data_IF_227396751478
#
_entry.id   IF_227396751478
#
_cell.length_a   1.000
_cell.length_b   1.000
_cell.length_c   1.000
_cell.angle_alpha   90.00
_cell.angle_beta   90.00
_cell.angle_gamma   90.00
#
_symmetry.space_group_name_H-M   'P 1'
#
loop_
_entity.id
_entity.type
_entity.pdbx_description
1 polymer ?
#
# COMPACT_ATOMS: atom_id res chain seq x y z
N UNK A 1 -8.18 1.24 -0.58
CA UNK A 1 -9.07 0.18 -0.20
C UNK A 1 -10.49 1.02 0.58
N UNK A 2 -10.50 2.22 2.02
CA UNK A 2 -11.47 2.45 2.53
C UNK A 2 -12.58 3.05 1.43
N UNK A 3 -12.18 3.82 0.27
CA UNK A 3 -13.25 4.42 0.04
C UNK A 3 -13.99 3.43 -1.06
N UNK A 4 -13.33 2.73 -1.92
CA UNK A 4 -13.64 1.85 -2.59
C UNK A 4 -14.37 0.39 -2.34
N UNK A 5 -13.71 -0.02 -0.69
CA UNK A 5 -14.22 -1.16 -0.08
C UNK A 5 -15.71 -1.90 -0.13
N UNK A 6 -16.45 -0.41 0.13
CA UNK A 6 -18.26 -0.97 0.04
C UNK A 6 -18.62 -1.74 -1.51
N UNK A 7 -18.19 -0.55 -2.36
CA UNK A 7 -18.65 -0.86 -4.09
C UNK A 7 -17.67 -2.08 -4.28
N UNK A 8 -16.06 -2.16 -4.00
CA UNK A 8 -15.76 -3.58 -4.47
C UNK A 8 -16.75 -5.09 -3.55
N UNK A 9 -16.89 -4.50 -2.23
CA UNK A 9 -17.32 -5.42 -1.22
C UNK A 9 -18.74 -6.03 -2.51
N UNK A 10 -19.82 -4.89 -2.72
CA UNK A 10 -20.80 -5.11 -3.32
C UNK A 10 -20.93 -5.68 -4.86
N UNK A 11 -20.39 -4.82 -5.89
CA UNK A 11 -20.02 -4.96 -7.25
C UNK A 11 -19.37 -6.37 -7.76
N UNK A 12 -17.68 -6.70 -6.49
CA UNK A 12 -17.19 -7.77 -7.15
C UNK A 12 -17.54 -8.89 -6.35
N UNK A 13 -17.81 -8.85 -5.14
CA UNK A 13 -17.98 -10.07 -4.08
C UNK A 13 -19.22 -10.28 -4.20
N UNK A 14 -20.30 -9.17 -4.47
CA UNK A 14 -21.64 -9.90 -4.07
C UNK A 14 -22.50 -10.10 -3.20
N UNK A 15 -21.45 -9.48 -1.64
CA UNK A 15 -21.82 -10.31 -0.23
C UNK A 15 -22.11 -8.66 0.02
N UNK A 16 -22.52 -7.48 -0.32
CA UNK A 16 -22.87 -6.18 0.26
C UNK A 16 -22.33 -5.90 1.27
N UNK A 17 -22.88 -5.34 2.57
CA UNK A 17 -22.11 -4.80 3.77
C UNK A 17 -21.54 -5.46 4.52
N UNK A 18 -21.80 -7.27 4.45
CA UNK A 18 -21.42 -8.13 5.39
C UNK A 18 -20.11 -8.12 4.62
N UNK A 19 -19.63 -8.57 3.70
CA UNK A 19 -18.73 -8.64 2.89
C UNK A 19 -17.85 -7.61 3.07
N UNK A 20 -18.40 -6.28 3.26
CA UNK A 20 -17.02 -4.74 3.96
C UNK A 20 -16.89 -5.42 5.03
N UNK A 21 -17.93 -5.58 6.33
CA UNK A 21 -17.36 -5.68 7.31
C UNK A 21 -16.68 -6.77 7.34
N UNK A 22 -16.27 -7.93 6.85
CA UNK A 22 -15.19 -9.11 6.78
C UNK A 22 -13.91 -8.16 6.22
N UNK A 23 -13.72 -7.57 5.36
CA UNK A 23 -13.12 -7.20 4.86
C UNK A 23 -12.40 -6.16 5.87
N UNK A 24 -12.93 -5.46 6.46
CA UNK A 24 -12.73 -4.34 7.58
C UNK A 24 -12.23 -5.18 8.29
N UNK A 25 -12.69 -6.57 9.11
CA UNK A 25 -12.11 -7.02 9.88
C UNK A 25 -10.87 -7.32 9.28
N UNK A 26 -10.76 -7.92 8.85
CA UNK A 26 -9.54 -8.71 8.25
C UNK A 26 -8.55 -7.89 7.98
N UNK A 27 -8.81 -6.81 7.97
CA UNK A 27 -7.64 -5.26 7.66
C UNK A 27 -7.42 -5.18 9.32
N UNK A 28 -7.80 -5.12 9.43
CA UNK A 28 -7.44 -4.56 11.31
C UNK A 28 -6.85 -5.63 11.58
N UNK A 29 -7.32 -7.11 11.67
CA UNK A 29 -6.18 -8.62 12.09
C UNK A 29 -5.20 -8.54 11.92
N UNK A 30 -5.05 -8.15 10.43
CA UNK A 30 -3.77 -8.21 9.28
C UNK A 30 -3.12 -7.43 10.21
N UNK A 31 -3.74 -6.03 10.35
CA UNK A 31 -3.00 -4.97 10.73
C UNK A 31 -2.02 -5.46 11.85
N UNK A 32 -2.27 -5.88 13.19
CA UNK A 32 -2.49 -5.97 14.64
C UNK A 32 -0.94 -7.17 14.71
N UNK A 33 -1.56 -8.33 13.71
CA UNK A 33 -0.66 -9.69 13.09
C UNK A 33 0.69 -8.65 12.35
N UNK A 34 0.74 -8.28 11.81
CA UNK A 34 2.04 -7.09 10.89
C UNK A 34 2.37 -6.72 12.16
N UNK A 35 1.98 -5.97 12.79
CA UNK A 35 2.72 -5.46 13.77
C UNK A 35 3.52 -6.00 15.07
N UNK A 36 2.66 -7.83 15.73
CA UNK A 36 3.38 -8.33 16.61
C UNK A 36 4.38 -8.99 15.85
N UNK A 37 4.16 -9.81 14.41
CA UNK A 37 4.94 -9.85 13.64
C UNK A 37 7.05 -8.96 13.74
N UNK A 38 6.58 -7.97 13.33
CA UNK A 38 7.42 -6.46 13.22
C UNK A 38 8.50 -6.78 14.21
N UNK A 39 8.04 -7.27 15.83
CA UNK A 39 9.13 -7.37 16.96
C UNK A 39 10.32 -8.77 16.35
N UNK A 40 9.56 -9.95 15.81
CA UNK A 40 10.39 -10.61 15.03
C UNK A 40 11.25 -10.18 14.50
N UNK A 41 10.71 -9.69 13.21
CA UNK A 41 11.40 -9.52 11.80
C UNK A 41 12.85 -8.29 12.57
N UNK A 42 12.34 -7.16 12.83
CA UNK A 42 13.43 -6.62 13.35
C UNK A 42 14.70 -6.83 14.17
N UNK A 43 15.05 -7.79 14.37
CA UNK A 43 15.66 -8.30 15.10
C UNK A 43 16.54 -9.13 14.24
N UNK A 44 16.43 -9.22 13.00
CA UNK A 44 17.15 -9.31 12.12
C UNK A 44 17.21 -8.65 10.29
N UNK A 45 17.14 -7.81 10.71
CA UNK A 45 16.59 -6.60 9.31
C UNK A 45 16.64 -5.08 9.91
N UNK A 46 17.17 -4.58 8.99
CA UNK A 46 17.06 -3.03 9.14
C UNK A 46 15.78 -2.25 9.38
N UNK A 47 15.24 -1.79 9.91
CA UNK A 47 13.80 -0.91 9.62
C UNK A 47 13.94 -0.23 8.51
N UNK A 48 14.85 0.34 7.60
CA UNK A 48 14.36 0.95 6.66
C UNK A 48 14.11 -0.08 5.49
N UNK A 49 14.96 -1.68 5.36
CA UNK A 49 14.40 -2.58 5.06
C UNK A 49 13.28 -3.48 4.89
N UNK A 50 12.54 -3.27 6.12
CA UNK A 50 11.48 -3.90 6.31
C UNK A 50 10.57 -2.97 6.26
N UNK A 51 10.61 -1.92 5.97
CA UNK A 51 9.87 -0.26 5.53
C UNK A 51 9.51 -0.94 4.54
N UNK A 52 10.27 -0.69 3.30
CA UNK A 52 10.41 -0.86 2.35
C UNK A 52 9.90 -2.07 1.50
N UNK A 53 10.53 -3.49 1.75
CA UNK A 53 9.61 -4.78 2.08
C UNK A 53 8.20 -4.70 1.93
N UNK A 54 7.62 -3.89 3.24
CA UNK A 54 6.33 -4.14 3.50
C UNK A 54 5.44 -3.00 2.85
N UNK A 55 6.22 -1.57 2.11
CA UNK A 55 5.48 -0.71 1.62
C UNK A 55 4.83 -1.87 -0.37
N UNK A 56 5.89 -2.44 -0.73
CA UNK A 56 5.94 -3.06 -2.06
C UNK A 56 5.06 -4.45 -1.82
N UNK A 57 5.00 -5.04 -0.58
CA UNK A 57 4.12 -6.53 -0.32
C UNK A 57 2.51 -5.65 -0.17
N UNK A 58 2.76 -4.46 0.50
CA UNK A 58 1.46 -3.82 0.32
C UNK A 58 0.53 -3.70 -1.23
N UNK A 59 1.30 -3.32 -1.95
CA UNK A 59 1.22 -3.24 -3.55
C UNK A 59 0.70 -4.47 -3.75
N UNK A 60 1.87 -5.17 -3.76
CA UNK A 60 1.04 -6.71 -4.53
C UNK A 60 0.21 -7.31 -3.87
N UNK A 61 0.10 -7.37 -2.64
CA UNK A 61 -1.25 -7.81 -1.91
C UNK A 61 -2.35 -6.83 -2.34
N UNK A 62 -2.43 -5.93 -2.39
CA UNK A 62 -3.72 -5.21 -2.90
C UNK A 62 -4.12 -5.06 -4.20
N UNK A 63 -3.00 -5.79 -5.34
CA UNK A 63 -3.02 -6.12 -6.47
C UNK A 63 -4.26 -7.39 -6.40
N UNK A 64 -3.34 -8.16 -6.09
CA UNK A 64 -4.02 -9.40 -5.75
C UNK A 64 -5.46 -9.70 -4.93
N UNK A 65 -6.04 -9.06 -3.93
CA UNK A 65 -6.86 -9.20 -3.55
C UNK A 65 -7.77 -8.32 -4.67
N UNK A 66 -7.56 -7.06 -5.76
CA UNK A 66 -8.51 -6.93 -6.47
C UNK A 66 -8.90 -7.70 -7.50
N UNK A 67 -7.69 -8.37 -7.81
CA UNK A 67 -7.87 -9.43 -9.07
C UNK A 67 -8.41 -10.91 -8.47
N UNK A 68 -9.08 -11.17 -7.30
CA UNK A 68 -9.83 -11.87 -6.95
C UNK A 68 -11.37 -12.34 -6.99
N UNK A 69 -12.69 -13.19 -6.98
CA UNK A 69 -14.14 -12.81 -7.29
C UNK A 69 -14.69 -13.43 -6.07
N UNK A 70 -13.74 -14.40 -5.25
CA UNK A 70 -13.83 -15.38 -3.81
C UNK A 70 -13.84 -14.54 -3.05
N UNK A 71 -14.80 -14.49 -2.27
CA UNK A 71 -14.94 -13.22 -0.98
C UNK A 71 -14.20 -13.99 0.22
N UNK A 72 -13.85 -15.55 0.15
CA UNK A 72 -12.56 -16.04 1.48
C UNK A 72 -11.13 -16.18 0.90
N UNK A 73 -11.08 -15.73 0.25
CA UNK A 73 -9.68 -15.34 -0.58
C UNK A 73 -9.53 -14.08 -0.17
N UNK A 74 -10.78 -12.74 -1.20
CA UNK A 74 -10.34 -11.51 -0.76
C UNK A 74 -10.21 -11.65 0.78
N UNK A 75 -10.82 -11.67 1.44
CA UNK A 75 -10.75 -12.01 3.27
C UNK A 75 -9.14 -11.94 3.58
N UNK A 76 -9.02 -12.90 3.33
CA UNK A 76 -7.63 -13.61 3.53
C UNK A 76 -6.74 -12.46 2.94
N UNK A 77 -6.66 -12.42 1.79
CA UNK A 77 -5.87 -11.35 0.67
C UNK A 77 -5.41 -10.15 1.60
N UNK A 78 -6.81 -9.37 2.14
CA UNK A 78 -7.22 -8.06 2.65
C UNK A 78 -6.01 -8.15 4.36
N UNK A 79 -6.66 -9.50 4.64
CA UNK A 79 -5.81 -9.72 6.40
C UNK A 79 -4.07 -9.51 5.74
N UNK A 80 -3.47 -10.05 4.38
CA UNK A 80 -2.23 -9.85 4.23
C UNK A 80 -1.57 -8.35 3.69
N UNK A 81 -2.70 -8.08 3.59
CA UNK A 81 -2.73 -5.83 2.96
C UNK A 81 -2.63 -5.56 4.48
N UNK A 82 -3.50 -5.72 5.19
CA UNK A 82 -3.25 -4.87 6.89
C UNK A 82 -2.13 -5.32 7.41
N UNK A 83 -1.73 -6.80 7.25
CA UNK A 83 -0.69 -6.85 8.20
C UNK A 83 0.85 -6.45 7.43
N UNK A 84 0.93 -5.53 6.15
CA UNK A 84 1.87 -5.22 5.55
C UNK A 84 1.94 -3.78 5.83
N UNK A 85 0.93 -3.30 5.63
CA UNK A 85 0.20 -1.84 5.90
C UNK A 85 0.81 -1.33 7.36
N UNK A 86 0.23 -2.55 8.49
CA UNK A 86 0.52 -1.97 9.81
C UNK A 86 2.11 -1.87 9.64
N UNK A 87 2.82 -3.03 9.30
CA UNK A 87 4.24 -3.32 9.66
C UNK A 87 4.87 -1.66 8.75
N UNK A 88 4.54 -1.28 7.75
CA UNK A 88 4.95 -0.35 7.05
C UNK A 88 4.46 1.24 8.04
N UNK A 89 3.35 1.16 8.56
CA UNK A 89 3.11 2.68 9.26
C UNK A 89 3.85 2.39 10.44
N UNK A 90 4.28 1.38 11.23
CA UNK A 90 4.55 1.69 12.97
C UNK A 90 6.25 1.81 12.46
N UNK A 91 7.04 0.84 11.11
CA UNK A 91 7.90 1.16 11.03
C UNK A 91 8.30 2.03 10.54
N UNK A 92 7.67 3.20 9.31
CA UNK A 92 7.84 4.36 8.86
C UNK A 92 7.93 5.54 9.63
N UNK A 93 7.15 5.57 11.05
CA UNK A 93 6.83 6.34 12.35
C UNK A 93 8.51 6.40 12.82
N UNK A 94 9.07 5.14 13.12
CA UNK A 94 9.58 4.85 14.09
C UNK A 94 10.93 5.30 13.37
N UNK A 95 11.58 5.11 12.29
CA UNK A 95 12.21 4.99 10.87
C UNK A 95 12.52 6.98 10.94
N UNK A 96 10.88 7.33 11.61
CA UNK A 96 11.50 8.94 11.02
C UNK A 96 11.73 9.64 12.70
N UNK A 97 11.02 9.07 13.31
CA UNK A 97 11.61 9.32 14.69
C UNK A 97 12.77 9.67 15.39
N UNK A 98 13.64 8.17 14.68
CA UNK A 98 15.17 7.75 14.79
C UNK A 98 15.80 9.11 13.77
N UNK A 99 15.33 9.63 13.31
CA UNK A 99 16.08 10.10 12.02
C UNK A 99 15.98 12.23 12.11
N UNK A 100 14.82 12.05 13.02
CA UNK A 100 14.62 13.59 13.23
C UNK A 100 15.28 14.24 14.68
N UNK A 101 15.57 15.43 14.67
CA UNK A 101 16.35 16.03 16.07
C UNK A 101 15.04 16.38 16.30
N UNK A 102 15.30 16.30 18.25
CA UNK A 102 14.31 16.70 18.82
C UNK A 102 13.57 17.81 18.86
N UNK A 103 14.33 18.87 18.59
CA UNK A 103 14.17 20.37 18.22
C UNK A 103 13.06 20.40 17.07
N UNK A 104 13.20 19.58 16.10
CA UNK A 104 12.04 19.48 14.74
C UNK A 104 11.28 18.38 14.85
N UNK A 105 11.13 17.47 15.69
CA UNK A 105 10.02 16.71 15.36
C UNK A 105 8.50 16.95 16.05
N UNK A 106 8.48 18.18 16.76
CA UNK A 106 6.74 18.49 16.62
C UNK A 106 6.55 18.86 14.92
N UNK A 107 7.52 20.27 14.37
CA UNK A 107 7.45 20.37 12.88
C UNK A 107 6.71 19.29 12.29
N UNK A 108 8.09 18.40 12.23
CA UNK A 108 8.16 17.07 11.37
C UNK A 108 6.94 16.49 11.19
N UNK A 109 6.25 15.89 12.82
CA UNK A 109 5.12 15.22 12.75
C UNK A 109 3.72 16.06 12.17
N UNK A 110 3.69 17.26 12.47
CA UNK A 110 2.72 18.35 11.86
C UNK A 110 2.33 18.29 10.70
N UNK A 111 3.58 18.47 9.89
CA UNK A 111 3.67 18.27 8.73
C UNK A 111 3.25 17.40 7.93
N UNK A 112 4.07 16.01 8.57
CA UNK A 112 3.49 14.68 7.98
C UNK A 112 2.09 14.53 7.75
N UNK A 113 1.58 14.72 9.51
CA UNK A 113 -0.25 14.65 9.51
C UNK A 113 -0.57 15.54 8.54
N UNK A 114 -0.51 16.83 8.40
CA UNK A 114 -1.03 17.12 7.36
C UNK A 114 -1.08 16.77 6.29
N UNK A 115 -0.25 16.27 5.11
CA UNK A 115 0.58 15.69 3.93
C UNK A 115 -0.68 14.08 4.08
N UNK A 116 -0.68 13.42 5.14
CA UNK A 116 -1.37 12.21 5.22
C UNK A 116 -3.05 12.57 4.86
N UNK A 117 -2.91 13.82 5.81
CA UNK A 117 -4.54 14.69 5.47
C UNK A 117 -4.55 14.83 4.20
N UNK A 118 -4.04 15.32 3.88
CA UNK A 118 -4.61 16.12 2.54
C UNK A 118 -4.41 14.81 1.37
N UNK A 119 -3.88 14.13 1.34
CA UNK A 119 -3.69 12.84 0.83
C UNK A 119 -4.80 11.39 0.71
N UNK A 120 -5.44 11.97 2.00
CA UNK A 120 -6.53 11.28 2.24
C UNK A 120 -7.71 11.53 1.86
N UNK A 121 -7.76 13.12 1.98
CA UNK A 121 -9.01 14.69 0.83
C UNK A 121 -9.13 13.75 -0.59
N UNK A 122 -8.01 14.02 -1.20
CA UNK A 122 -7.27 14.07 -2.38
C UNK A 122 -8.16 12.59 -2.88
N UNK A 123 -7.68 11.20 -2.68
CA UNK A 123 -7.96 10.22 -2.23
C UNK A 123 -9.34 9.93 -2.41
N UNK A 124 -10.55 10.51 -1.39
CA UNK A 124 -11.75 10.36 -1.13
C UNK A 124 -12.29 10.77 -2.29
N UNK A 125 -12.05 11.98 -3.27
CA UNK A 125 -12.80 12.44 -3.89
C UNK A 125 -12.35 12.54 -5.15
N UNK A 126 -11.28 11.22 -4.95
CA UNK A 126 -10.54 10.93 -6.70
C UNK A 126 -10.49 9.88 -6.86
N UNK A 127 -11.06 9.10 -6.21
CA UNK A 127 -11.19 7.35 -6.29
C UNK A 127 -12.55 7.09 -6.29
N UNK A 128 -13.22 7.68 -6.49
CA UNK A 128 -15.07 7.29 -6.98
C UNK A 128 -14.88 8.01 -8.62
N UNK A 129 -14.41 9.02 -8.67
CA UNK A 129 -14.41 9.75 -9.99
C UNK A 129 -13.41 8.85 -11.01
N UNK A 130 -12.55 8.47 -10.45
CA UNK A 130 -11.63 7.41 -11.12
C UNK A 130 -12.14 6.08 -11.55
N UNK A 131 -12.65 5.76 -10.55
CA UNK A 131 -14.17 3.97 -10.42
C UNK A 131 -14.99 4.69 -11.49
N UNK A 132 -15.95 5.85 -11.64
CA UNK A 132 -16.69 5.89 -12.74
C UNK A 132 -16.40 6.23 -13.97
N UNK A 133 -15.52 7.08 -14.22
CA UNK A 133 -14.48 7.02 -15.68
C UNK A 133 -14.02 5.90 -16.01
N UNK A 134 -13.79 4.79 -15.02
CA UNK A 134 -13.45 3.60 -15.72
C UNK A 134 -14.53 2.62 -15.93
N UNK A 135 -15.54 3.00 -15.16
CA UNK A 135 -17.06 2.15 -15.42
C UNK A 135 -17.58 2.62 -16.71
N UNK A 136 -17.70 3.88 -16.91
CA UNK A 136 -17.86 4.78 -18.60
C UNK A 136 -16.55 3.77 -19.51
N UNK A 137 -15.33 3.68 -19.05
CA UNK A 137 -14.60 3.79 -20.25
C UNK A 137 -14.91 1.94 -20.71
N UNK A 138 -14.99 0.68 -19.24
CA UNK A 138 -15.32 -0.34 -19.88
C UNK A 138 -16.83 -0.65 -20.92
N UNK A 139 -17.62 0.18 -19.99
CA UNK A 139 -18.83 0.17 -20.37
C UNK A 139 -19.23 0.11 -22.11
N UNK A 140 -18.10 1.62 -22.77
CA UNK A 140 -17.78 1.95 -23.64
C UNK A 140 -16.90 1.13 -25.00
N UNK A 141 -16.10 -0.14 -24.29
CA UNK A 141 -15.33 -0.99 -24.80
C UNK A 141 -15.85 -2.66 -24.91
N UNK A 142 -16.46 -2.42 -23.90
CA UNK A 142 -16.71 -3.98 -23.57
C UNK A 142 -17.96 -4.12 -23.50
N UNK A 143 -19.05 -5.12 -24.16
CA UNK A 143 -20.16 -4.54 -24.32
C UNK A 143 -21.42 -5.31 -23.04
N UNK A 144 -20.48 -6.19 -22.25
CA UNK A 144 -20.89 -7.16 -20.99
C UNK A 144 -19.80 -6.73 -20.09
N UNK A 145 -18.96 -5.71 -19.99
CA UNK A 145 -18.07 -5.56 -18.50
C UNK A 145 -17.80 -6.88 -18.55
N UNK A 146 -17.39 -7.27 -18.78
CA UNK A 146 -16.47 -8.86 -18.67
C UNK A 146 -15.69 -9.32 -19.90
N UNK A 147 -14.47 -10.15 -19.09
CA UNK A 147 -13.27 -10.83 -20.29
C UNK A 147 -13.48 -12.31 -19.51
N UNK A 148 -13.43 -12.96 -20.74
CA UNK A 148 -13.77 -14.49 -20.37
C UNK A 148 -11.96 -14.39 -20.80
N UNK A 149 -11.39 -15.25 -19.49
CA UNK A 149 -10.32 -15.72 -19.83
C UNK A 149 -10.22 -16.70 -19.47
N UNK A 150 -9.37 -17.83 -20.10
CA UNK A 150 -10.14 -19.61 -19.74
C UNK A 150 -11.42 -20.27 -19.00
N UNK A 151 -12.34 -19.51 -19.89
CA UNK A 151 -13.78 -19.96 -19.57
C UNK A 151 -14.16 -19.48 -18.10
N UNK A 152 -13.71 -18.75 -17.74
CA UNK A 152 -13.99 -17.73 -16.19
C UNK A 152 -14.75 -16.33 -16.93
N UNK A 153 -15.56 -16.09 -16.54
CA UNK A 153 -16.33 -14.64 -17.05
C UNK A 153 -15.39 -13.98 -15.60
N UNK A 154 -14.99 -12.95 -16.38
CA UNK A 154 -14.70 -11.85 -14.89
C UNK A 154 -15.21 -10.54 -15.09
N UNK A 155 -15.63 -10.17 -14.39
CA UNK A 155 -16.50 -9.15 -14.39
C UNK A 155 -15.00 -7.85 -14.29
N UNK A 156 -15.12 -6.46 -15.16
CA UNK A 156 -14.19 -5.71 -15.07
C UNK A 156 -15.03 -4.50 -14.68
N UNK A 157 -15.52 -4.29 -13.46
CA UNK A 157 -16.20 -3.35 -12.76
C UNK A 157 -14.73 -1.98 -12.59
N UNK A 158 -15.08 -1.10 -13.02
CA UNK A 158 -13.65 0.21 -12.52
C UNK A 158 -13.09 0.72 -11.42
N UNK A 159 -13.78 -0.01 -10.54
CA UNK A 159 -13.23 -0.28 -9.06
C UNK A 159 -12.31 -0.80 -8.59
N UNK A 160 -12.07 -2.39 -9.75
CA UNK A 160 -11.29 -3.03 -9.74
C UNK A 160 -9.77 -2.50 -10.38
N UNK A 161 -10.07 -1.70 -11.22
CA UNK A 161 -9.03 -1.17 -12.60
C UNK A 161 -8.49 0.11 -11.36
N UNK A 162 -9.32 0.77 -10.27
CA UNK A 162 -9.05 1.52 -9.62
C UNK A 162 -8.00 0.97 -8.14
N UNK A 163 -8.43 -0.24 -8.51
CA UNK A 163 -7.54 -0.72 -7.05
C UNK A 163 -6.11 -1.09 -7.30
N UNK A 164 -6.24 -2.04 -8.67
CA UNK A 164 -5.08 -1.97 -8.96
C UNK A 164 -3.85 -0.66 -9.45
N UNK A 165 -4.87 0.21 -9.79
CA UNK A 165 -3.68 1.34 -10.07
C UNK A 165 -3.08 1.87 -8.64
N UNK A 166 -3.97 2.00 -7.58
CA UNK A 166 -3.49 2.44 -6.48
C UNK A 166 -2.28 1.46 -5.72
N UNK A 167 -2.31 -0.09 -6.20
CA UNK A 167 -1.72 -0.89 -5.30
C UNK A 167 -0.23 -0.97 -6.53
N UNK A 168 -0.10 -0.44 -7.79
CA UNK A 168 0.74 0.16 -8.71
C UNK A 168 1.12 1.13 -7.75
N UNK A 169 0.81 1.79 -7.50
CA UNK A 169 1.58 3.53 -6.97
C UNK A 169 1.84 3.21 -6.06
N UNK A 170 1.74 1.91 -4.94
CA UNK A 170 2.28 1.79 -3.58
C UNK A 170 3.33 0.73 -3.73
N UNK A 171 3.42 0.23 -4.68
CA UNK A 171 4.54 -1.07 -5.20
C UNK A 171 5.57 0.20 -5.87
N UNK A 172 5.49 0.82 -7.01
CA UNK A 172 6.29 1.44 -7.42
C UNK A 172 6.96 2.34 -5.94
N UNK A 173 6.08 3.24 -5.65
CA UNK A 173 6.81 3.55 -4.29
C UNK A 173 7.79 3.44 -3.38
N UNK A 174 7.42 1.73 -3.30
CA UNK A 174 8.71 1.09 -2.48
C UNK A 174 9.71 0.98 -3.02
N UNK A 175 9.58 0.79 -4.40
CA UNK A 175 10.45 0.22 -5.46
C UNK A 175 11.37 1.55 -5.25
N UNK A 176 10.82 2.38 -5.60
CA UNK A 176 11.68 3.66 -5.74
C UNK A 176 12.71 4.32 -4.56
N UNK A 177 12.03 3.73 -3.48
CA UNK A 177 12.59 4.18 -1.95
C UNK A 177 13.71 3.13 -1.86
N UNK A 178 13.36 1.79 -1.84
CA UNK A 178 14.19 0.78 -2.41
C UNK A 178 15.58 1.26 -3.24
N UNK A 179 15.47 1.21 -4.37
CA UNK A 179 16.69 2.11 -5.19
C UNK A 179 17.30 3.34 -4.38
N UNK A 180 16.73 3.89 -3.93
CA UNK A 180 17.19 5.39 -3.77
C UNK A 180 18.14 5.21 -2.50
N UNK A 181 18.18 3.69 -1.27
CA UNK A 181 18.92 3.73 -0.09
C UNK A 181 19.75 2.62 -0.84
N UNK A 182 19.86 1.94 -2.10
CA UNK A 182 20.90 1.35 -2.71
C UNK A 182 21.79 1.91 -2.99
N UNK A 183 21.41 3.10 -3.79
CA UNK A 183 21.97 3.93 -4.22
C UNK A 183 22.72 4.29 -3.23
N UNK A 184 22.34 5.57 -1.96
CA UNK A 184 23.14 5.44 -0.91
C UNK A 184 24.12 4.75 -0.41
N UNK A 185 23.55 3.53 0.19
CA UNK A 185 24.81 2.62 0.52
C UNK A 185 26.31 2.31 -0.38
N UNK A 186 25.66 2.62 -1.70
CA UNK A 186 26.90 2.34 -2.63
C UNK A 186 27.26 3.16 -2.55
N UNK A 187 27.19 4.53 -2.64
CA UNK A 187 27.82 5.84 -2.20
C UNK A 187 28.71 5.86 -1.13
N UNK A 188 28.23 5.09 -0.08
CA UNK A 188 29.20 5.56 1.15
C UNK A 188 29.94 4.22 1.11
N UNK A 189 30.06 3.55 0.39
CA UNK A 189 31.29 2.28 0.31
C UNK A 189 32.04 2.23 -0.43
N UNK A 190 31.62 3.11 -1.55
CA UNK A 190 32.48 4.43 -2.46
C UNK A 190 33.98 5.09 -1.76
N UNK A 191 33.02 5.88 -0.58
CA UNK A 191 33.94 6.88 0.14
C UNK A 191 35.18 6.39 0.42
N UNK A 192 34.44 5.02 1.37
CA UNK A 192 35.59 4.36 2.14
C UNK A 192 36.17 3.95 1.75
N UNK A 193 36.42 3.44 0.21
CA UNK A 193 37.01 2.75 -0.06
C UNK A 193 38.14 3.12 -1.11
N UNK A 194 37.99 5.01 -1.47
CA UNK A 194 38.73 5.94 -1.67
C UNK A 194 39.27 6.14 -0.94
N UNK A 195 39.29 6.31 0.39
CA UNK A 195 40.05 7.20 1.30
C UNK A 195 39.76 8.37 1.94
N UNK A 196 38.43 9.34 0.95
CA UNK A 196 38.22 9.83 1.28
C UNK A 196 36.87 10.20 2.46
N UNK A 197 37.69 10.78 3.73
CA UNK A 197 36.40 11.01 4.71
C UNK A 197 35.29 11.68 4.40
N UNK A 198 34.36 11.05 4.53
CA UNK A 198 32.65 12.26 4.77
C UNK A 198 33.10 13.41 5.44
N UNK A 199 32.95 14.49 4.59
CA UNK A 199 32.96 16.11 5.20
C UNK A 199 31.77 15.99 5.78
N UNK A 200 31.94 16.67 7.16
CA UNK A 200 30.64 16.58 7.84
C UNK A 200 30.06 18.29 7.66
N UNK A 201 29.16 18.26 6.81
CA UNK A 201 28.10 19.01 7.11
C UNK A 201 27.94 19.66 5.56
N UNK A 202 27.31 18.73 5.01
CA UNK A 202 26.25 19.85 3.73
C UNK A 202 24.95 19.67 4.12
#
# INVERSE_FOLDING_TARGET
>A
MIPLGPVFADQVLGGGSAAFGLLMTALGFGAAIGVVSLLLVQRRLSRETVFQFAVMATGVALIATAATSSTSLAVLLTGVVGACAGTSYVTGFTVLQENVRDELRGRTFAALYTVIRLCLLISLTISPLWADMWDAVSSALFTDQAIEIGGATYALPGVRIALWGGGLIAFFAGFVSWRAVQRARKRERGSVASGVAPEPGA
#
